data_IF_695451569372
#
_entry.id   IF_695451569372
#
_cell.length_a   1.000
_cell.length_b   1.000
_cell.length_c   1.000
_cell.angle_alpha   90.00
_cell.angle_beta   90.00
_cell.angle_gamma   90.00
#
_symmetry.space_group_name_H-M   'P 1'
#
loop_
_entity.id
_entity.type
_entity.pdbx_description
1 polymer ?
#
# COMPACT_ATOMS: atom_id res chain seq x y z
N UNK A 1 -10.69 28.13 53.81
CA UNK A 1 -9.89 28.84 53.14
C UNK A 1 -8.64 27.48 53.10
N UNK A 2 -9.36 26.72 51.48
CA UNK A 2 -7.89 25.80 51.62
C UNK A 2 -7.50 25.02 50.08
N UNK A 3 -6.17 25.75 49.50
CA UNK A 3 -6.05 25.94 48.33
C UNK A 3 -6.68 24.52 47.47
N UNK A 4 -6.92 24.05 46.68
CA UNK A 4 -7.01 22.82 45.73
C UNK A 4 -6.16 22.91 44.30
N UNK A 5 -5.86 22.50 44.89
CA UNK A 5 -3.88 22.41 43.58
C UNK A 5 -4.71 21.65 42.21
N UNK A 6 -4.02 22.66 41.44
CA UNK A 6 -4.34 22.36 39.90
C UNK A 6 -3.81 20.84 39.67
N UNK A 7 -4.72 20.18 38.63
CA UNK A 7 -3.81 19.06 38.21
C UNK A 7 -3.08 19.20 36.89
N UNK A 8 -1.67 18.45 37.26
CA UNK A 8 -0.82 18.50 36.24
C UNK A 8 -0.83 18.34 35.19
N UNK A 9 -1.01 19.29 34.07
CA UNK A 9 -1.24 18.91 32.64
C UNK A 9 -0.33 17.68 31.75
N UNK A 10 -1.00 16.66 31.79
CA UNK A 10 -0.62 15.48 31.06
C UNK A 10 -0.62 15.77 30.04
N UNK A 11 1.19 16.19 29.68
CA UNK A 11 1.71 15.84 27.72
C UNK A 11 0.64 14.71 27.12
N UNK A 12 0.24 15.21 26.46
CA UNK A 12 -0.63 14.58 24.74
C UNK A 12 1.03 13.62 24.32
N UNK A 13 1.24 12.34 23.89
CA UNK A 13 1.62 11.92 23.19
C UNK A 13 1.88 11.63 21.70
N UNK A 14 1.07 12.97 21.27
CA UNK A 14 0.85 12.65 19.61
C UNK A 14 1.42 14.26 19.16
N UNK A 15 2.92 14.52 19.29
CA UNK A 15 3.77 15.39 18.48
C UNK A 15 4.83 14.54 17.99
N UNK A 16 4.42 14.27 17.00
CA UNK A 16 5.57 13.65 16.18
C UNK A 16 5.05 13.29 14.83
N UNK A 17 4.79 14.78 14.22
CA UNK A 17 4.63 14.96 12.72
C UNK A 17 6.82 15.64 12.98
N UNK A 18 7.66 14.79 13.27
CA UNK A 18 8.89 15.19 13.11
C UNK A 18 9.11 15.09 12.05
N UNK A 19 9.19 17.15 11.50
CA UNK A 19 9.20 17.36 10.15
C UNK A 19 10.90 16.81 9.99
N UNK A 20 11.31 16.14 9.06
CA UNK A 20 12.24 15.00 8.95
C UNK A 20 13.52 16.13 8.86
N UNK A 21 14.32 15.72 10.12
CA UNK A 21 15.90 16.39 9.49
C UNK A 21 16.52 16.40 8.54
N UNK A 22 16.95 17.70 7.75
CA UNK A 22 17.41 17.76 6.74
C UNK A 22 18.65 16.44 6.33
N UNK A 23 19.09 16.22 7.42
CA UNK A 23 20.05 14.77 7.48
C UNK A 23 19.31 13.65 7.30
N UNK A 24 18.09 13.68 7.22
CA UNK A 24 17.39 12.05 7.31
C UNK A 24 16.76 12.05 5.49
N UNK A 25 17.28 13.43 5.04
CA UNK A 25 16.76 13.61 3.07
C UNK A 25 17.74 12.71 2.77
N UNK A 26 17.25 11.46 1.60
CA UNK A 26 18.48 11.30 0.19
C UNK A 26 18.21 11.93 -0.91
N UNK A 27 19.19 11.68 -2.01
CA UNK A 27 18.56 12.13 -3.25
C UNK A 27 17.98 10.76 -3.77
N UNK A 28 16.61 11.71 -4.50
CA UNK A 28 15.56 10.71 -5.34
C UNK A 28 15.79 9.90 -6.66
N UNK A 29 16.63 10.56 -7.17
CA UNK A 29 16.98 10.35 -8.58
C UNK A 29 17.51 8.51 -8.80
N UNK A 30 18.25 7.98 -8.14
CA UNK A 30 18.04 6.61 -8.32
C UNK A 30 17.20 5.60 -7.84
N UNK A 31 16.64 5.84 -6.71
CA UNK A 31 15.46 5.58 -6.18
C UNK A 31 13.85 5.68 -7.40
N UNK A 32 13.83 6.71 -8.12
CA UNK A 32 13.20 6.83 -9.16
C UNK A 32 13.82 6.04 -10.34
N UNK A 33 14.62 6.02 -10.94
CA UNK A 33 15.22 4.94 -11.54
C UNK A 33 14.67 3.30 -11.10
N UNK A 34 15.44 3.06 -9.68
CA UNK A 34 14.89 1.76 -9.51
C UNK A 34 13.94 1.27 -9.49
N UNK A 35 12.60 2.40 -9.32
CA UNK A 35 11.21 1.52 -9.24
C UNK A 35 10.63 1.98 -10.54
N UNK A 36 11.22 2.70 -11.59
CA UNK A 36 10.76 2.90 -13.34
C UNK A 36 11.47 1.29 -13.73
N UNK A 37 12.49 1.13 -13.42
CA UNK A 37 13.17 -0.58 -13.16
C UNK A 37 12.60 -1.87 -13.22
N UNK A 38 12.17 -1.60 -12.04
CA UNK A 38 11.34 -2.75 -11.27
C UNK A 38 9.71 -2.71 -12.03
N UNK A 39 8.88 -1.62 -12.82
CA UNK A 39 7.90 -1.31 -12.63
C UNK A 39 7.63 -2.52 -14.34
N UNK A 40 9.26 -2.07 -14.95
CA UNK A 40 9.50 -2.16 -16.54
C UNK A 40 9.64 -3.75 -16.40
N UNK A 41 10.19 -4.74 -15.17
CA UNK A 41 10.92 -5.69 -14.71
C UNK A 41 9.58 -6.87 -14.58
N UNK A 42 8.77 -5.89 -13.94
CA UNK A 42 7.86 -7.11 -13.45
C UNK A 42 6.53 -6.78 -13.70
N UNK A 43 6.00 -5.70 -14.91
CA UNK A 43 4.82 -5.61 -15.22
C UNK A 43 3.93 -4.98 -14.48
N UNK A 44 4.14 -4.89 -12.43
CA UNK A 44 3.72 -4.75 -11.44
C UNK A 44 3.28 -3.00 -11.67
N UNK A 45 2.23 -2.47 -11.08
CA UNK A 45 1.83 -0.97 -11.05
C UNK A 45 2.01 -0.25 -9.77
N UNK A 46 2.83 0.44 -10.07
CA UNK A 46 3.65 1.02 -9.21
C UNK A 46 3.05 0.93 -7.82
N UNK A 47 1.54 1.27 -7.43
CA UNK A 47 1.09 1.51 -6.02
C UNK A 47 0.93 0.23 -5.49
N UNK A 48 1.45 -1.44 -6.10
CA UNK A 48 1.72 -2.76 -5.85
C UNK A 48 3.00 -2.73 -5.20
N UNK A 49 3.81 -1.96 -6.19
CA UNK A 49 5.47 -2.10 -5.54
C UNK A 49 5.03 -1.16 -4.31
N UNK A 50 4.59 0.27 -4.41
CA UNK A 50 4.99 0.86 -3.18
C UNK A 50 4.27 0.20 -1.40
N UNK A 51 3.47 -0.58 -1.63
CA UNK A 51 2.69 -1.82 -0.93
C UNK A 51 3.89 -2.87 -0.63
N UNK A 52 3.99 -3.12 -1.74
CA UNK A 52 5.07 -4.49 -1.62
C UNK A 52 6.52 -4.11 -0.37
N UNK A 53 7.01 -2.61 -0.89
CA UNK A 53 7.91 -1.92 -0.32
C UNK A 53 7.42 -1.50 1.46
N UNK A 54 6.75 -1.57 1.81
CA UNK A 54 5.55 -0.64 2.75
C UNK A 54 5.71 0.84 2.68
N UNK A 55 5.65 1.22 1.75
CA UNK A 55 6.26 2.82 1.39
C UNK A 55 4.47 3.29 0.93
N UNK A 56 4.46 4.37 1.52
CA UNK A 56 2.92 4.87 1.31
C UNK A 56 3.14 5.30 -0.62
N UNK A 57 1.96 4.93 -0.77
CA UNK A 57 2.06 5.31 -2.21
C UNK A 57 1.69 6.76 -2.68
N UNK A 58 1.35 7.68 -2.20
CA UNK A 58 1.65 8.90 -2.35
C UNK A 58 3.05 8.95 -2.52
N UNK A 59 4.38 8.82 -1.53
CA UNK A 59 5.45 8.95 -1.88
C UNK A 59 6.19 8.41 -3.47
N UNK A 60 5.25 7.12 -3.61
CA UNK A 60 5.92 6.69 -4.95
C UNK A 60 5.15 7.35 -6.16
N UNK A 61 3.94 7.84 -6.27
CA UNK A 61 3.02 8.89 -7.14
C UNK A 61 4.09 9.91 -7.18
N UNK A 62 4.61 10.76 -6.35
CA UNK A 62 5.21 11.99 -6.06
C UNK A 62 6.81 11.58 -6.84
N UNK A 63 7.22 10.54 -6.05
CA UNK A 63 8.69 10.34 -6.93
C UNK A 63 8.65 10.20 -8.17
N UNK A 64 7.42 9.47 -8.98
CA UNK A 64 7.38 9.08 -10.35
C UNK A 64 6.68 10.06 -11.15
N UNK A 65 5.94 11.00 -10.29
CA UNK A 65 4.94 11.74 -11.36
C UNK A 65 5.59 13.27 -10.73
N UNK A 66 6.25 13.37 -9.54
CA UNK A 66 6.44 14.63 -9.36
C UNK A 66 5.43 15.71 -8.82
N UNK A 67 5.95 17.02 -7.65
CA UNK A 67 4.61 17.68 -7.07
C UNK A 67 4.61 18.63 -7.90
N UNK A 68 3.30 18.98 -8.05
CA UNK A 68 3.11 20.34 -9.09
C UNK A 68 4.02 20.39 -9.77
N UNK A 69 3.90 19.36 -10.64
CA UNK A 69 4.77 19.72 -11.98
C UNK A 69 6.37 19.51 -12.17
N UNK A 70 6.66 19.37 -11.08
CA UNK A 70 8.52 19.59 -10.15
C UNK A 70 8.59 18.01 -9.89
N UNK A 71 10.09 17.23 -10.05
CA UNK A 71 10.18 16.53 -9.74
C UNK A 71 11.10 16.21 -8.16
N UNK A 72 10.48 15.36 -7.37
CA UNK A 72 11.24 15.32 -6.32
C UNK A 72 12.50 15.53 -6.35
N UNK A 73 13.21 15.97 -5.65
CA UNK A 73 14.35 16.04 -5.34
C UNK A 73 14.84 14.65 -4.63
N UNK A 74 14.64 14.88 -2.82
CA UNK A 74 14.92 14.24 -2.04
C UNK A 74 14.05 13.47 -1.42
N UNK A 75 14.36 12.57 -0.97
CA UNK A 75 12.90 11.53 0.04
C UNK A 75 13.74 10.99 1.20
N UNK A 76 12.62 10.36 2.35
CA UNK A 76 13.42 10.07 3.48
C UNK A 76 13.85 8.99 3.36
N UNK A 77 15.05 9.45 3.82
CA UNK A 77 16.07 7.77 4.11
C UNK A 77 14.98 6.49 4.30
N UNK A 78 13.90 6.55 5.47
CA UNK A 78 13.51 5.41 5.20
C UNK A 78 12.71 4.80 4.55
N UNK A 79 12.24 5.76 3.40
CA UNK A 79 11.77 5.04 2.06
C UNK A 79 12.22 4.80 1.71
N UNK A 80 13.39 5.43 1.27
CA UNK A 80 14.57 4.93 0.06
C UNK A 80 15.28 3.65 0.69
N UNK A 81 14.95 3.20 1.79
CA UNK A 81 16.01 2.31 2.23
C UNK A 81 14.94 0.83 2.30
N UNK A 82 13.74 1.17 2.45
CA UNK A 82 12.08 0.12 2.30
C UNK A 82 12.47 0.19 0.44
N UNK A 83 12.33 1.07 -0.63
CA UNK A 83 12.57 1.00 -2.06
C UNK A 83 13.22 0.05 -2.17
N UNK A 84 15.04 0.20 -1.42
CA UNK A 84 16.28 -0.73 -2.16
C UNK A 84 16.01 -1.97 -1.55
N UNK A 85 15.17 -2.56 -0.25
CA UNK A 85 15.08 -3.35 0.22
C UNK A 85 13.62 -4.23 -0.79
N UNK A 86 13.29 -3.47 -1.47
CA UNK A 86 12.00 -5.03 -2.26
C UNK A 86 13.08 -5.08 -3.54
N UNK A 87 13.52 -6.09 -3.82
CA UNK A 87 14.10 -6.93 -5.03
C UNK A 87 13.20 -7.93 -5.63
N UNK A 88 13.35 -8.01 -7.08
CA UNK A 88 12.42 -8.81 -7.74
C UNK A 88 12.42 -10.78 -7.41
N UNK A 89 13.49 -11.05 -6.43
CA UNK A 89 13.37 -12.01 -5.65
C UNK A 89 12.82 -12.12 -4.80
N UNK A 90 12.15 -10.75 -4.32
CA UNK A 90 11.09 -10.57 -3.27
C UNK A 90 10.02 -10.30 -3.59
N UNK A 91 9.75 -10.12 -4.54
CA UNK A 91 8.75 -10.30 -5.53
C UNK A 91 8.08 -11.34 -5.83
N UNK A 92 8.83 -12.14 -6.69
CA UNK A 92 8.66 -14.03 -6.65
C UNK A 92 8.91 -14.56 -5.63
N UNK A 93 8.96 -14.30 -4.21
CA UNK A 93 8.32 -15.31 -3.14
C UNK A 93 7.15 -14.72 -2.47
N UNK A 94 6.58 -13.20 -2.71
CA UNK A 94 5.67 -12.84 -2.71
C UNK A 94 4.49 -14.01 -3.66
N UNK A 95 5.10 -14.35 -4.76
CA UNK A 95 4.20 -15.09 -5.84
C UNK A 95 3.88 -16.28 -5.21
N UNK A 96 4.59 -16.88 -4.21
CA UNK A 96 4.19 -17.98 -3.70
C UNK A 96 3.82 -18.32 -2.41
N UNK A 97 3.99 -17.37 -1.18
CA UNK A 97 3.30 -16.73 -0.51
C UNK A 97 1.79 -17.28 -0.48
N UNK A 98 1.47 -17.51 0.40
CA UNK A 98 -0.26 -17.64 0.77
C UNK A 98 -0.49 -16.21 1.50
N UNK A 99 -1.76 -16.06 0.62
CA UNK A 99 -2.68 -14.65 1.62
C UNK A 99 -3.97 -15.02 1.62
N UNK A 100 -4.95 -14.40 2.56
CA UNK A 100 -5.93 -14.81 2.90
C UNK A 100 -6.88 -14.54 2.36
N UNK A 101 -7.65 -15.18 2.26
CA UNK A 101 -8.75 -15.56 1.04
C UNK A 101 -10.01 -14.42 1.04
N UNK A 102 -10.53 -14.55 2.70
CA UNK A 102 -11.57 -13.41 2.90
C UNK A 102 -11.42 -12.40 2.57
N UNK A 103 -9.70 -11.70 2.64
CA UNK A 103 -9.46 -10.56 2.64
C UNK A 103 -9.10 -9.90 1.00
N UNK A 104 -9.19 -11.00 0.07
CA UNK A 104 -9.07 -10.59 -1.03
C UNK A 104 -10.57 -10.77 -1.78
N UNK A 105 -11.29 -11.75 -0.95
CA UNK A 105 -12.80 -11.87 -1.02
C UNK A 105 -13.14 -10.36 -1.67
N UNK A 106 -12.99 -9.79 -0.17
CA UNK A 106 -13.56 -8.36 0.06
C UNK A 106 -13.05 -7.63 -0.58
N UNK A 107 -12.10 -7.28 -1.18
CA UNK A 107 -11.15 -6.68 -1.97
C UNK A 107 -11.98 -6.91 -3.45
N UNK A 108 -12.20 -8.11 -3.77
CA UNK A 108 -12.43 -8.37 -5.21
C UNK A 108 -14.28 -7.55 -5.23
N UNK A 109 -15.17 -7.76 -3.97
CA UNK A 109 -16.78 -7.69 -3.86
C UNK A 109 -16.53 -5.93 -4.03
N UNK A 110 -15.77 -5.44 -3.46
CA UNK A 110 -15.95 -3.83 -2.99
C UNK A 110 -14.97 -3.11 -4.24
N UNK A 111 -14.92 -4.03 -5.23
CA UNK A 111 -14.54 -3.70 -7.08
C UNK A 111 -15.56 -3.83 -7.88
N UNK A 112 -16.18 -4.86 -7.37
CA UNK A 112 -17.77 -5.79 -7.61
C UNK A 112 -18.26 -3.91 -7.81
N UNK A 113 -18.80 -4.03 -6.68
CA UNK A 113 -19.63 -2.92 -6.60
C UNK A 113 -18.91 -1.66 -7.40
N UNK A 114 -18.07 -1.21 -7.34
CA UNK A 114 -17.41 -0.32 -8.32
C UNK A 114 -17.76 -0.42 -9.53
N UNK A 115 -18.44 -1.38 -10.05
CA UNK A 115 -19.02 -1.52 -11.23
C UNK A 115 -17.33 -2.38 -12.00
N UNK A 116 -16.16 -2.66 -11.98
CA UNK A 116 -15.02 -3.67 -12.28
C UNK A 116 -15.97 -5.05 -12.55
N UNK A 117 -15.60 -5.70 -13.64
CA UNK A 117 -15.95 -7.10 -14.59
C UNK A 117 -14.78 -7.77 -13.61
N UNK A 118 -15.39 -9.10 -13.41
CA UNK A 118 -14.54 -9.85 -13.43
C UNK A 118 -13.11 -10.55 -14.24
N UNK A 119 -13.47 -10.48 -15.13
CA UNK A 119 -12.50 -10.18 -16.76
C UNK A 119 -11.60 -8.99 -16.41
N UNK A 120 -12.08 -8.03 -15.92
CA UNK A 120 -11.03 -6.88 -15.22
C UNK A 120 -10.15 -7.22 -14.18
N UNK A 121 -11.22 -7.66 -13.16
CA UNK A 121 -10.31 -8.40 -12.11
C UNK A 121 -8.93 -9.46 -11.91
N UNK A 122 -9.45 -10.49 -13.13
CA UNK A 122 -8.52 -11.29 -12.96
C UNK A 122 -7.55 -10.58 -14.15
N UNK A 123 -7.47 -9.78 -15.24
CA UNK A 123 -5.98 -9.13 -15.66
C UNK A 123 -5.63 -8.30 -14.54
N UNK A 124 -5.60 -7.64 -13.63
CA UNK A 124 -5.02 -6.89 -12.81
C UNK A 124 -4.32 -7.86 -11.54
N UNK A 125 -5.10 -8.74 -11.21
CA UNK A 125 -5.06 -9.34 -10.21
C UNK A 125 -3.92 -10.64 -10.65
N UNK A 126 -4.25 -11.24 -11.96
CA UNK A 126 -3.67 -12.47 -12.23
C UNK A 126 -4.41 -13.92 -11.92
N UNK A 127 -5.37 -13.56 -11.25
CA UNK A 127 -6.18 -14.75 -11.19
C UNK A 127 -7.05 -15.15 -11.87
N UNK A 128 -6.87 -16.78 -12.31
CA UNK A 128 -7.98 -16.79 -13.10
C UNK A 128 -9.18 -16.87 -12.96
N UNK A 129 -9.82 -16.47 -14.17
CA UNK A 129 -11.54 -16.11 -14.03
C UNK A 129 -12.79 -16.88 -13.53
N UNK A 130 -12.27 -18.04 -13.43
CA UNK A 130 -13.04 -19.27 -12.62
C UNK A 130 -12.74 -19.52 -11.18
N UNK A 131 -11.28 -19.09 -10.84
CA UNK A 131 -10.97 -19.19 -9.32
C UNK A 131 -11.37 -17.94 -8.71
N UNK A 132 -11.65 -16.86 -9.24
CA UNK A 132 -11.94 -15.15 -9.13
C UNK A 132 -13.35 -16.15 -8.76
N UNK A 133 -14.15 -16.14 -9.29
CA UNK A 133 -15.78 -16.50 -9.42
C UNK A 133 -15.95 -17.49 -8.38
N UNK A 134 -14.77 -18.35 -8.00
CA UNK A 134 -15.12 -19.51 -6.84
C UNK A 134 -15.19 -18.85 -5.58
N UNK A 135 -14.09 -17.61 -5.55
CA UNK A 135 -13.46 -16.95 -4.69
C UNK A 135 -14.54 -16.32 -3.94
N UNK A 136 -15.26 -15.12 -5.19
CA UNK A 136 -16.83 -14.77 -5.05
C UNK A 136 -17.52 -15.20 -4.02
N UNK A 137 -17.88 -16.68 -4.96
CA UNK A 137 -19.32 -17.45 -4.41
C UNK A 137 -18.67 -17.45 -2.58
N UNK A 138 -17.87 -17.42 -1.99
CA UNK A 138 -17.34 -17.79 -0.76
C UNK A 138 -16.38 -18.71 -0.52
N UNK A 139 -16.01 -20.17 -1.57
CA UNK A 139 -14.84 -20.36 -1.47
C UNK A 139 -13.52 -19.97 -1.25
N UNK A 140 -12.76 -21.13 -0.83
CA UNK A 140 -11.13 -20.68 -0.72
C UNK A 140 -10.53 -21.09 -1.66
N UNK A 141 -9.69 -20.54 -2.57
CA UNK A 141 -9.18 -20.78 -3.74
C UNK A 141 -7.48 -20.70 -3.35
N UNK A 142 -6.32 -21.19 -4.27
CA UNK A 142 -4.89 -20.88 -3.73
C UNK A 142 -4.81 -18.99 -4.32
N UNK A 143 -4.81 -18.47 -3.40
CA UNK A 143 -4.50 -16.88 -3.31
C UNK A 143 -2.94 -17.14 -2.94
N UNK A 144 -2.09 -15.64 -3.88
CA UNK A 144 -0.98 -15.29 -3.10
C UNK A 144 -0.78 -13.84 -2.72
N UNK A 145 0.37 -13.68 -1.86
CA UNK A 145 0.62 -12.21 -1.13
C UNK A 145 1.08 -11.25 -3.01
N UNK A 146 1.34 -12.06 -3.86
CA UNK A 146 1.49 -10.92 -5.03
C UNK A 146 -0.01 -10.53 -5.46
N UNK A 147 -0.76 -11.66 -5.64
CA UNK A 147 -2.63 -11.58 -5.84
C UNK A 147 -2.91 -10.63 -5.30
N UNK A 148 -2.59 -10.66 -3.85
CA UNK A 148 -3.17 -9.70 -2.65
C UNK A 148 -2.77 -8.09 -2.64
N UNK A 149 -1.57 -7.92 -2.98
CA UNK A 149 -0.77 -6.89 -3.75
C UNK A 149 -1.55 -6.12 -4.84
N UNK A 150 -1.53 -6.70 -5.81
CA UNK A 150 -2.34 -6.32 -7.30
C UNK A 150 -4.10 -5.67 -6.94
N UNK A 151 -4.73 -6.43 -6.13
CA UNK A 151 -6.07 -6.25 -5.81
C UNK A 151 -5.63 -4.73 -4.35
N UNK A 152 -5.50 -4.88 -3.59
CA UNK A 152 -4.82 -3.28 -3.04
C UNK A 152 -4.52 -2.37 -4.01
N UNK A 153 -3.59 -2.51 -4.69
CA UNK A 153 -3.30 -1.46 -5.55
C UNK A 153 -4.48 -1.03 -6.16
N UNK A 154 -5.32 -2.19 -6.90
CA UNK A 154 -6.43 -1.58 -7.65
C UNK A 154 -7.75 -1.11 -7.17
N UNK A 155 -8.13 -1.43 -5.57
CA UNK A 155 -8.99 -0.56 -5.23
C UNK A 155 -8.39 0.81 -4.38
N UNK A 156 -7.09 1.18 -4.59
CA UNK A 156 -6.45 2.27 -3.93
C UNK A 156 -6.43 3.17 -5.08
N UNK A 157 -5.87 2.51 -6.60
CA UNK A 157 -6.31 3.47 -7.61
C UNK A 157 -7.84 4.11 -7.86
N UNK A 158 -8.52 3.38 -7.35
CA UNK A 158 -9.99 3.70 -7.46
C UNK A 158 -10.49 4.90 -5.80
N UNK A 159 -9.61 5.48 -5.49
CA UNK A 159 -9.88 5.52 -4.24
C UNK A 159 -10.26 5.26 -3.38
N UNK A 160 -10.37 3.45 -3.18
CA UNK A 160 -10.68 2.70 -1.51
C UNK A 160 -9.55 2.38 -1.14
N UNK A 161 -9.66 2.65 0.17
CA UNK A 161 -8.70 2.50 1.12
C UNK A 161 -8.65 0.58 1.62
N UNK A 162 -7.61 -0.25 1.02
CA UNK A 162 -7.35 -1.52 1.33
C UNK A 162 -7.49 -1.60 2.49
N UNK A 163 -7.00 -1.06 3.34
CA UNK A 163 -6.92 -1.12 5.09
C UNK A 163 -8.07 -0.61 5.82
N UNK A 164 -8.79 -0.40 5.50
CA UNK A 164 -9.72 -0.22 6.21
C UNK A 164 -10.70 -1.39 5.90
N UNK A 165 -11.25 -1.72 4.88
CA UNK A 165 -11.67 -2.85 4.55
C UNK A 165 -11.68 -4.04 5.01
N UNK A 166 -10.02 -4.92 4.92
CA UNK A 166 -9.51 -5.98 5.43
C UNK A 166 -9.34 -5.61 7.20
N UNK A 167 -8.97 -4.49 7.34
CA UNK A 167 -8.86 -4.57 9.28
C UNK A 167 -9.70 -3.32 9.57
N UNK A 168 -10.95 -3.43 9.90
CA UNK A 168 -12.20 -2.26 10.34
C UNK A 168 -11.88 -2.23 11.62
N UNK A 169 -11.43 -2.70 12.33
CA UNK A 169 -10.86 -2.23 13.80
C UNK A 169 -9.71 -1.38 13.95
N UNK A 170 -9.12 -1.16 12.80
CA UNK A 170 -7.99 -0.13 12.91
C UNK A 170 -9.07 1.36 13.03
N UNK A 171 -10.21 1.12 12.83
CA UNK A 171 -11.21 2.75 12.52
C UNK A 171 -11.55 3.15 14.18
N UNK A 172 -11.44 2.15 14.93
CA UNK A 172 -12.00 2.63 16.87
C UNK A 172 -10.77 4.04 17.44
N UNK A 173 -9.91 4.65 17.36
CA UNK A 173 -9.34 5.55 17.81
C UNK A 173 -9.21 6.84 16.74
N UNK A 174 -9.98 6.84 15.90
CA UNK A 174 -10.02 8.41 14.73
C UNK A 174 -11.29 8.85 14.90
N UNK A 175 -12.33 8.93 15.96
CA UNK A 175 -13.40 10.42 16.04
C UNK A 175 -13.01 10.42 17.61
#
# INVERSE_FOLDING_TARGET
MTIVAAPRLAQSPYSRTSTPCPSDLVDATAFRAWVRQLISDTGLPWRAIARAAGVPSSVVAQLLHGVNGHQVRMIPRRYAQRLLGLTRHRLTEMATQPAPCPALRMLMWRLGLDGVSVEEMARFTTVLPHELRTLMSGSDVWCTRLQMLRAEAACEARGIDPETLIYPSRRQWMR
#
